data_IF_538586793681
#
_entry.id   IF_538586793681
#
_cell.length_a   1.000
_cell.length_b   1.000
_cell.length_c   1.000
_cell.angle_alpha   90.00
_cell.angle_beta   90.00
_cell.angle_gamma   90.00
#
_symmetry.space_group_name_H-M   'P 1'
#
loop_
_entity.id
_entity.type
_entity.pdbx_description
1 polymer ?
#
# COMPACT_ATOMS: atom_id res chain seq x y z
N UNK A 1 -20.67 21.81 -1.60
CA UNK A 1 -21.49 21.43 -2.51
C UNK A 1 -22.06 19.62 -2.21
N UNK A 2 -23.07 19.71 -1.85
CA UNK A 2 -23.98 18.03 -1.64
C UNK A 2 -23.90 16.69 -2.45
N UNK A 3 -22.71 15.87 -2.34
CA UNK A 3 -22.40 14.72 -3.15
C UNK A 3 -23.69 14.20 -3.30
N UNK A 4 -24.46 13.65 -4.97
CA UNK A 4 -25.43 13.21 -4.98
C UNK A 4 -25.44 11.42 -3.87
N UNK A 5 -26.77 11.84 -3.33
CA UNK A 5 -27.15 10.14 -3.00
C UNK A 5 -26.94 9.16 -3.42
N UNK A 6 -27.22 8.95 -5.04
CA UNK A 6 -27.46 7.85 -6.00
C UNK A 6 -25.47 7.22 -5.90
N UNK A 7 -24.69 8.51 -6.11
CA UNK A 7 -23.39 8.23 -6.47
C UNK A 7 -22.85 7.50 -4.91
N UNK A 8 -23.45 7.95 -4.12
CA UNK A 8 -22.74 7.34 -2.90
C UNK A 8 -23.15 5.76 -2.81
N UNK A 9 -24.37 5.50 -2.75
CA UNK A 9 -25.36 4.29 -3.23
C UNK A 9 -24.11 3.37 -3.83
N UNK A 10 -23.89 3.83 -5.33
CA UNK A 10 -23.21 3.04 -5.96
C UNK A 10 -21.43 2.96 -5.64
N UNK A 11 -21.19 3.66 -4.62
CA UNK A 11 -20.11 3.73 -4.68
C UNK A 11 -20.14 2.74 -2.90
N UNK A 12 -21.21 2.88 -2.33
CA UNK A 12 -21.54 1.36 -1.58
C UNK A 12 -21.84 0.20 -1.85
N UNK A 13 -22.33 -0.48 -2.60
CA UNK A 13 -22.16 -1.07 -3.85
C UNK A 13 -20.53 -1.92 -4.49
N UNK A 14 -19.72 -1.00 -4.41
CA UNK A 14 -18.39 -1.84 -4.84
C UNK A 14 -17.92 -2.08 -3.54
N UNK A 15 -17.66 -1.03 -2.24
CA UNK A 15 -17.56 -1.44 -1.13
C UNK A 15 -17.86 -2.66 -0.20
N UNK A 16 -19.31 -3.14 -0.41
CA UNK A 16 -20.18 -4.24 -0.55
C UNK A 16 -19.59 -5.07 -1.47
N UNK A 17 -19.45 -4.77 -2.63
CA UNK A 17 -18.75 -6.31 -3.62
C UNK A 17 -16.85 -6.57 -3.34
N UNK A 18 -16.52 -5.34 -2.63
CA UNK A 18 -15.01 -5.97 -2.16
C UNK A 18 -15.42 -6.90 -1.13
N UNK A 19 -16.50 -6.54 0.13
CA UNK A 19 -15.90 -7.45 0.74
C UNK A 19 -16.53 -8.72 0.80
N UNK A 20 -17.51 -9.20 0.09
CA UNK A 20 -18.07 -9.80 -0.28
C UNK A 20 -17.47 -11.01 -1.42
N UNK A 21 -16.69 -10.43 -1.99
CA UNK A 21 -15.80 -11.03 -2.59
C UNK A 21 -14.00 -11.37 -2.28
N UNK A 22 -13.85 -10.54 -1.17
CA UNK A 22 -12.66 -10.82 -0.27
C UNK A 22 -12.81 -12.25 0.37
N UNK A 23 -13.93 -11.89 0.90
CA UNK A 23 -14.70 -13.07 1.86
C UNK A 23 -15.24 -14.05 1.76
N UNK A 24 -15.58 -14.49 0.27
CA UNK A 24 -16.60 -15.23 -0.44
C UNK A 24 -17.59 -15.21 0.34
N UNK A 25 -18.32 -14.19 0.67
CA UNK A 25 -20.12 -14.01 1.12
C UNK A 25 -20.44 -13.99 0.14
N UNK A 26 -21.83 -14.64 0.24
CA UNK A 26 -23.29 -14.52 -0.73
C UNK A 26 -23.81 -13.82 -0.50
N UNK A 27 -24.16 -12.36 -1.54
CA UNK A 27 -25.05 -11.22 -1.25
C UNK A 27 -26.59 -11.57 -1.26
N UNK A 28 -27.63 -11.36 -0.33
CA UNK A 28 -28.69 -11.48 -0.29
C UNK A 28 -29.17 -12.72 -0.24
N UNK A 29 -28.12 -13.54 0.68
CA UNK A 29 -28.13 -14.30 1.37
C UNK A 29 -28.69 -14.48 2.73
N UNK A 30 -29.25 -15.94 3.50
CA UNK A 30 -29.82 -15.57 5.14
C UNK A 30 -28.66 -15.34 5.94
N UNK A 31 -27.23 -15.42 5.42
CA UNK A 31 -26.35 -14.93 6.57
C UNK A 31 -25.39 -13.97 5.58
N UNK A 32 -25.06 -13.28 6.94
CA UNK A 32 -24.05 -12.24 6.95
C UNK A 32 -22.91 -11.81 5.51
N UNK A 33 -23.21 -10.61 4.84
CA UNK A 33 -22.36 -9.98 3.54
C UNK A 33 -21.54 -8.73 3.71
N UNK A 34 -21.36 -8.49 2.74
CA UNK A 34 -20.37 -7.13 2.96
C UNK A 34 -21.28 -6.12 3.40
N UNK A 35 -22.87 -6.10 2.51
CA UNK A 35 -23.66 -4.66 3.39
C UNK A 35 -24.27 -4.76 5.07
N UNK A 36 -23.75 -5.83 5.51
CA UNK A 36 -23.91 -5.82 7.16
C UNK A 36 -22.71 -5.81 7.65
N UNK A 37 -21.43 -6.18 6.87
CA UNK A 37 -20.24 -5.53 7.73
C UNK A 37 -20.11 -4.34 7.29
N UNK A 38 -19.82 -4.07 6.14
CA UNK A 38 -19.86 -2.98 6.00
C UNK A 38 -20.11 -1.24 7.14
N UNK A 39 -21.06 -1.60 7.77
CA UNK A 39 -21.73 -0.74 8.47
C UNK A 39 -21.05 -0.43 9.97
N UNK A 40 -19.83 -1.71 10.38
CA UNK A 40 -19.31 -1.75 11.75
C UNK A 40 -17.60 -1.35 11.07
N UNK A 41 -17.52 -1.73 9.76
CA UNK A 41 -16.18 -1.88 9.00
C UNK A 41 -15.94 -0.04 8.99
N UNK A 42 -16.86 0.48 8.33
CA UNK A 42 -17.07 2.07 7.86
C UNK A 42 -16.94 2.87 9.58
N UNK A 43 -17.71 2.29 10.58
CA UNK A 43 -17.52 2.97 11.70
C UNK A 43 -16.21 2.84 12.39
N UNK A 44 -15.41 1.96 12.27
CA UNK A 44 -14.25 1.88 12.97
C UNK A 44 -13.38 2.49 12.55
N UNK A 45 -13.91 2.61 10.87
CA UNK A 45 -12.75 3.35 10.14
C UNK A 45 -12.67 4.97 10.12
N UNK A 46 -14.12 5.17 10.28
CA UNK A 46 -14.40 6.61 10.35
C UNK A 46 -13.36 7.34 11.68
N UNK A 47 -14.09 6.36 12.94
CA UNK A 47 -13.69 6.34 14.15
C UNK A 47 -12.43 6.59 14.82
N UNK A 48 -11.47 5.83 14.06
CA UNK A 48 -10.17 5.55 13.79
C UNK A 48 -10.19 4.34 15.51
N UNK A 49 -10.72 3.54 15.42
CA UNK A 49 -10.88 2.32 16.37
C UNK A 49 -11.01 1.13 16.35
N UNK A 50 -11.12 0.76 17.29
CA UNK A 50 -11.75 -0.94 17.61
C UNK A 50 -12.52 -1.37 16.73
N UNK A 51 -12.51 -2.55 15.68
CA UNK A 51 -13.83 -2.77 15.17
C UNK A 51 -14.91 -3.48 16.71
N UNK A 52 -13.93 -4.14 17.44
CA UNK A 52 -14.89 -4.48 18.51
C UNK A 52 -15.23 -3.67 19.72
N UNK A 53 -15.36 -2.58 19.17
CA UNK A 53 -16.00 -1.41 19.91
C UNK A 53 -17.12 -0.38 19.10
N UNK A 54 -17.48 -0.71 17.65
CA UNK A 54 -18.22 0.01 17.44
C UNK A 54 -19.90 -0.25 17.24
N UNK A 55 -19.30 -2.14 17.06
CA UNK A 55 -21.03 -2.59 16.44
C UNK A 55 -20.55 -4.29 17.38
N UNK A 56 -21.30 -4.99 17.09
CA UNK A 56 -21.79 -6.54 17.77
C UNK A 56 -21.38 -7.52 16.45
N UNK A 57 -20.73 -7.53 15.48
CA UNK A 57 -20.61 -7.89 14.08
C UNK A 57 -18.46 -8.06 14.12
N UNK A 58 -18.27 -7.96 14.94
CA UNK A 58 -16.84 -7.95 15.11
C UNK A 58 -16.13 -9.34 15.09
N UNK A 59 -16.91 -10.32 15.74
CA UNK A 59 -16.30 -11.79 15.84
C UNK A 59 -17.20 -12.46 14.58
N UNK A 60 -18.11 -12.37 13.52
CA UNK A 60 -18.73 -12.67 12.38
C UNK A 60 -17.46 -12.24 11.74
N UNK A 61 -17.30 -11.06 11.55
CA UNK A 61 -16.25 -10.29 10.53
C UNK A 61 -14.77 -10.87 10.62
N UNK A 62 -14.10 -11.10 12.04
CA UNK A 62 -13.04 -11.83 12.23
C UNK A 62 -13.10 -13.70 11.64
N UNK A 63 -14.11 -14.41 12.16
CA UNK A 63 -14.28 -15.33 11.31
C UNK A 63 -14.48 -15.37 9.82
N UNK A 64 -15.13 -14.95 9.21
CA UNK A 64 -15.38 -14.41 7.71
C UNK A 64 -13.82 -14.53 7.09
N UNK A 65 -13.36 -13.64 7.77
CA UNK A 65 -11.79 -13.12 7.25
C UNK A 65 -10.21 -14.33 7.50
N UNK A 66 -10.64 -15.07 8.85
CA UNK A 66 -10.09 -16.35 9.06
C UNK A 66 -10.20 -17.71 8.05
N UNK A 67 -11.67 -17.75 7.46
CA UNK A 67 -12.65 -19.05 6.62
C UNK A 67 -11.41 -19.08 5.35
N UNK A 68 -11.06 -17.77 4.95
CA UNK A 68 -10.36 -17.31 3.55
C UNK A 68 -9.09 -17.00 3.53
N UNK A 69 -8.22 -17.71 2.50
CA UNK A 69 -7.12 -17.28 2.34
C UNK A 69 -6.40 -15.50 2.21
N UNK A 70 -5.18 -15.52 2.54
CA UNK A 70 -5.19 -13.98 2.47
C UNK A 70 -5.14 -13.18 0.86
N UNK A 71 -4.77 -14.39 0.19
CA UNK A 71 -4.67 -14.59 -1.18
C UNK A 71 -6.21 -13.19 -2.04
N UNK A 72 -7.43 -14.04 -1.57
CA UNK A 72 -8.69 -13.83 -1.73
C UNK A 72 -8.55 -12.04 -1.63
N UNK A 73 -7.52 -11.82 -0.66
CA UNK A 73 -8.04 -9.99 -0.13
C UNK A 73 -7.52 -9.43 -1.26
N UNK A 74 -6.16 -9.64 -1.90
CA UNK A 74 -5.19 -8.86 -2.81
C UNK A 74 -5.81 -9.20 -4.13
N UNK A 75 -6.46 -10.51 -4.26
CA UNK A 75 -6.91 -10.18 -5.47
C UNK A 75 -8.40 -9.74 -5.87
N UNK A 76 -8.89 -9.07 -5.03
CA UNK A 76 -10.76 -8.87 -4.58
C UNK A 76 -9.80 -7.18 -4.84
N UNK A 77 -8.45 -6.34 -4.32
CA UNK A 77 -8.05 -5.49 -3.97
C UNK A 77 -7.85 -4.44 -5.56
N UNK A 78 -6.75 -6.00 -6.16
CA UNK A 78 -6.82 -5.97 -8.01
C UNK A 78 -7.58 -5.46 -8.63
N UNK A 79 -8.96 -6.51 -8.46
CA UNK A 79 -9.93 -6.31 -9.42
C UNK A 79 -10.93 -4.89 -8.88
N UNK A 80 -10.71 -4.14 -7.63
CA UNK A 80 -10.87 -2.73 -7.69
C UNK A 80 -10.24 -1.90 -8.25
N UNK A 81 -8.53 -2.18 -8.55
CA UNK A 81 -7.78 -1.23 -8.66
C UNK A 81 -8.38 -1.09 -10.35
N UNK A 82 -8.19 -2.53 -11.22
CA UNK A 82 -8.60 -2.75 -12.75
C UNK A 82 -9.56 -1.75 -13.10
N UNK A 83 -11.37 -2.28 -12.18
CA UNK A 83 -12.44 -1.66 -12.13
C UNK A 83 -11.98 -0.02 -12.38
N UNK A 84 -11.78 0.77 -10.94
CA UNK A 84 -11.30 1.93 -10.67
C UNK A 84 -10.66 2.67 -11.85
N UNK A 85 -9.29 2.03 -12.35
CA UNK A 85 -8.05 2.01 -13.19
C UNK A 85 -9.12 2.72 -14.23
N UNK A 86 -9.91 1.95 -15.00
CA UNK A 86 -10.65 1.82 -16.55
C UNK A 86 -10.88 4.02 -16.57
N UNK A 87 -11.17 4.29 -15.36
CA UNK A 87 -11.50 5.65 -15.48
C UNK A 87 -10.27 6.74 -15.63
N UNK A 88 -9.57 6.33 -15.38
CA UNK A 88 -7.99 7.24 -15.68
C UNK A 88 -7.03 6.00 -16.72
N UNK A 89 -7.64 5.05 -17.68
CA UNK A 89 -7.36 4.57 -18.55
C UNK A 89 -6.10 3.70 -18.24
N UNK A 90 -5.59 3.29 -16.94
CA UNK A 90 -4.46 2.66 -16.26
C UNK A 90 -3.91 1.69 -17.09
N UNK A 91 -4.56 0.76 -18.41
CA UNK A 91 -3.87 -0.03 -19.06
C UNK A 91 -3.16 0.99 -20.01
N UNK A 92 -3.20 2.37 -20.01
CA UNK A 92 -2.85 2.82 -21.33
C UNK A 92 -1.36 3.88 -20.62
N UNK A 93 -1.42 3.70 -19.51
CA UNK A 93 -0.39 4.22 -18.31
C UNK A 93 1.13 4.08 -18.87
N UNK A 94 2.53 4.58 -18.24
CA UNK A 94 3.32 4.07 -18.33
C UNK A 94 3.28 4.81 -17.04
N UNK A 95 3.96 3.92 -16.02
CA UNK A 95 4.17 3.98 -14.26
C UNK A 95 5.39 4.23 -13.97
N UNK A 96 5.86 5.34 -13.26
CA UNK A 96 6.74 5.11 -12.31
C UNK A 96 6.19 4.62 -11.08
N UNK A 97 6.86 3.70 -10.40
CA UNK A 97 6.29 2.65 -9.32
C UNK A 97 7.50 3.19 -7.91
N UNK A 98 6.48 3.12 -6.59
CA UNK A 98 7.74 3.21 -5.85
C UNK A 98 7.05 2.03 -4.52
N UNK A 99 7.65 1.32 -4.09
CA UNK A 99 7.75 0.37 -3.26
C UNK A 99 7.99 1.14 -1.75
N UNK A 100 7.24 0.66 -0.86
CA UNK A 100 7.46 1.23 1.06
C UNK A 100 7.09 0.51 1.62
N UNK A 101 7.55 0.11 3.33
CA UNK A 101 6.99 -0.78 3.89
C UNK A 101 6.32 0.16 4.93
N UNK A 102 4.79 -0.26 5.35
CA UNK A 102 4.36 0.72 6.21
C UNK A 102 3.89 -0.57 7.51
N UNK A 103 3.50 0.19 9.00
CA UNK A 103 3.67 -0.68 9.85
C UNK A 103 2.40 -0.47 10.58
N UNK A 104 1.96 -1.30 11.68
CA UNK A 104 0.77 -1.18 12.47
C UNK A 104 1.05 -1.45 13.71
N UNK A 105 1.18 -0.78 14.21
CA UNK A 105 1.34 -0.84 15.86
C UNK A 105 0.11 -2.20 16.42
N UNK A 106 1.13 -2.99 17.19
CA UNK A 106 0.10 -3.78 18.31
C UNK A 106 0.99 -3.71 19.61
N UNK A 107 -0.06 -4.02 20.27
CA UNK A 107 0.29 -3.38 21.63
C UNK A 107 0.57 -4.82 23.13
N UNK A 108 -0.35 -6.26 22.26
CA UNK A 108 -0.22 -7.23 23.11
C UNK A 108 1.27 -8.10 22.83
N UNK A 109 1.10 -9.27 23.52
CA UNK A 109 2.17 -10.15 23.19
C UNK A 109 2.89 -10.18 21.93
N UNK A 110 4.07 -9.91 21.68
CA UNK A 110 4.51 -9.94 20.26
C UNK A 110 4.92 -11.70 20.40
N UNK A 111 4.38 -12.58 19.32
CA UNK A 111 4.67 -13.61 19.14
C UNK A 111 4.28 -13.74 17.93
N UNK A 112 5.21 -14.97 17.06
CA UNK A 112 5.06 -15.71 16.47
C UNK A 112 5.55 -14.64 15.18
N UNK A 113 5.85 -15.14 13.58
CA UNK A 113 6.44 -15.12 12.52
C UNK A 113 5.79 -13.36 12.07
N UNK A 114 4.77 -13.02 12.18
CA UNK A 114 3.94 -11.95 11.61
C UNK A 114 4.14 -10.49 12.12
N UNK A 115 3.72 -10.46 13.86
CA UNK A 115 4.76 -9.60 14.75
C UNK A 115 5.79 -9.33 14.86
N UNK A 116 6.78 -8.08 14.17
CA UNK A 116 7.59 -7.68 14.67
C UNK A 116 7.79 -7.28 15.81
N UNK A 117 8.94 -7.93 17.05
CA UNK A 117 8.94 -7.47 18.53
C UNK A 117 9.45 -5.73 18.05
N UNK A 118 9.03 -5.41 18.96
CA UNK A 118 9.15 -3.61 19.45
C UNK A 118 9.83 -3.21 20.66
N UNK A 119 11.22 -2.88 21.19
CA UNK A 119 11.16 -2.46 22.67
C UNK A 119 10.90 -1.27 23.19
N UNK A 120 10.29 -0.72 22.36
CA UNK A 120 9.25 0.72 23.14
C UNK A 120 9.80 1.82 23.13
N UNK A 121 8.74 2.91 22.46
CA UNK A 121 8.12 4.34 22.98
C UNK A 121 6.40 4.18 22.76
N UNK A 122 5.77 4.66 23.97
CA UNK A 122 4.87 4.79 23.97
C UNK A 122 3.58 3.31 24.61
N UNK A 123 4.63 2.08 24.73
CA UNK A 123 4.16 1.30 25.29
C UNK A 123 3.47 0.17 23.81
N UNK A 124 4.27 0.11 23.11
CA UNK A 124 4.35 -0.02 21.35
C UNK A 124 4.76 -1.83 21.74
N UNK A 125 4.68 -3.25 21.38
CA UNK A 125 5.54 -4.15 22.20
C UNK A 125 5.52 -4.73 20.69
N UNK A 126 4.63 -4.63 19.66
CA UNK A 126 4.99 -5.13 18.48
C UNK A 126 4.24 -4.69 17.34
N UNK A 127 5.03 -4.74 15.78
CA UNK A 127 4.49 -3.84 14.66
C UNK A 127 4.01 -5.09 13.58
N UNK A 128 2.67 -5.01 13.09
CA UNK A 128 2.20 -5.80 11.81
C UNK A 128 3.03 -4.84 10.81
N UNK A 129 3.94 -5.57 9.90
CA UNK A 129 4.40 -4.79 8.37
C UNK A 129 3.65 -5.52 7.26
N UNK A 130 3.13 -4.52 5.97
CA UNK A 130 2.75 -4.52 5.51
C UNK A 130 4.21 -3.60 3.89
N UNK A 131 3.78 -4.67 3.09
CA UNK A 131 4.31 -3.78 1.77
C UNK A 131 3.93 -3.54 1.22
N UNK A 132 3.77 -2.25 0.67
CA UNK A 132 3.37 -1.44 -0.40
C UNK A 132 3.38 -0.96 -1.50
N UNK A 133 3.21 -1.50 -2.94
CA UNK A 133 3.56 -0.97 -4.08
C UNK A 133 2.56 0.52 -4.90
N UNK A 134 2.77 1.19 -5.08
CA UNK A 134 2.04 2.43 -5.04
C UNK A 134 2.59 3.35 -6.77
N UNK A 135 1.65 3.91 -7.22
CA UNK A 135 1.47 5.02 -8.39
C UNK A 135 2.17 6.03 -7.88
N UNK A 136 3.11 6.24 -8.34
CA UNK A 136 4.08 8.09 -8.34
C UNK A 136 4.35 8.79 -9.62
N UNK A 137 3.84 8.53 -10.42
CA UNK A 137 3.90 8.90 -12.18
C UNK A 137 3.38 10.37 -11.69
N UNK A 138 4.39 11.64 -12.43
CA UNK A 138 3.67 12.95 -12.30
C UNK A 138 2.90 13.18 -13.09
N UNK A 139 2.49 12.62 -14.38
CA UNK A 139 1.17 12.90 -15.06
C UNK A 139 0.08 12.45 -14.61
N UNK A 140 0.14 11.46 -13.41
CA UNK A 140 -1.15 10.59 -12.80
C UNK A 140 -0.88 11.76 -11.38
N UNK A 141 -2.05 12.50 -11.52
CA UNK A 141 -2.46 13.44 -10.43
C UNK A 141 -2.95 12.38 -8.84
N UNK A 142 -3.08 11.37 -9.36
CA UNK A 142 -3.84 10.11 -8.16
C UNK A 142 -2.30 9.39 -7.39
N UNK A 143 -2.24 9.40 -6.31
CA UNK A 143 -1.56 8.73 -5.78
C UNK A 143 -2.31 7.59 -5.28
N UNK A 144 -1.75 6.26 -6.22
CA UNK A 144 -2.89 4.96 -6.06
C UNK A 144 -1.74 4.05 -5.54
N UNK A 145 -2.10 3.63 -4.65
CA UNK A 145 -2.10 2.40 -4.22
C UNK A 145 -2.51 1.06 -5.24
N UNK A 146 -1.44 0.34 -5.64
CA UNK A 146 -1.63 -0.65 -6.44
C UNK A 146 -1.90 -1.95 -5.82
N UNK A 147 -0.72 -2.33 -4.92
CA UNK A 147 -1.02 -3.80 -3.98
C UNK A 147 -0.30 -3.58 -2.66
N UNK A 148 -0.89 -4.24 -1.66
CA UNK A 148 -0.08 -4.64 -0.18
C UNK A 148 -0.24 -5.70 -0.47
N UNK A 149 1.23 -6.45 0.17
CA UNK A 149 0.53 -7.60 1.22
C UNK A 149 1.79 -7.47 2.92
N UNK A 150 0.90 -8.69 3.45
CA UNK A 150 1.51 -8.52 4.72
C UNK A 150 2.88 -9.56 4.43
N UNK A 151 3.75 -8.84 5.41
CA UNK A 151 5.04 -9.16 5.23
C UNK A 151 5.40 -9.85 6.78
N UNK A 152 5.99 -11.14 6.54
CA UNK A 152 6.46 -11.81 7.89
C UNK A 152 8.02 -11.92 8.21
N UNK A 153 8.50 -11.60 9.23
CA UNK A 153 9.81 -11.75 9.59
C UNK A 153 10.42 -12.94 8.51
N UNK A 154 11.63 -12.24 8.29
CA UNK A 154 12.75 -13.03 7.13
C UNK A 154 12.12 -13.09 5.94
N UNK A 155 11.18 -12.65 5.40
CA UNK A 155 10.58 -12.90 3.99
C UNK A 155 11.34 -12.54 2.96
N UNK A 156 11.16 -12.89 1.94
CA UNK A 156 12.67 -12.15 0.83
C UNK A 156 12.13 -11.13 -0.07
N UNK A 157 12.57 -10.08 0.53
CA UNK A 157 12.29 -8.96 -0.11
C UNK A 157 12.28 -9.01 -1.84
N UNK A 158 12.78 -9.52 -2.15
CA UNK A 158 13.34 -9.57 -3.87
C UNK A 158 12.43 -10.25 -4.13
N UNK A 159 11.99 -11.53 -4.21
CA UNK A 159 10.84 -12.20 -4.47
C UNK A 159 9.57 -11.67 -3.83
N UNK A 160 8.88 -11.07 -3.06
CA UNK A 160 8.02 -10.14 -2.85
C UNK A 160 7.70 -9.34 -4.01
N UNK A 161 8.72 -8.38 -3.65
CA UNK A 161 8.77 -7.20 -5.18
C UNK A 161 8.52 -7.70 -6.47
N UNK A 162 9.02 -8.88 -6.86
CA UNK A 162 9.21 -9.33 -7.53
C UNK A 162 7.39 -9.65 -8.40
N UNK A 163 7.24 -10.59 -7.19
CA UNK A 163 5.60 -11.18 -7.20
C UNK A 163 4.88 -9.60 -7.50
N UNK A 164 4.52 -8.88 -6.65
CA UNK A 164 4.08 -7.69 -6.50
C UNK A 164 3.62 -7.31 -7.99
N UNK A 165 5.24 -6.86 -8.54
CA UNK A 165 5.38 -6.25 -9.77
C UNK A 165 4.77 -7.29 -11.37
N UNK A 166 4.82 -8.76 -10.55
CA UNK A 166 4.11 -9.49 -11.96
C UNK A 166 2.62 -9.15 -12.04
N UNK A 167 2.37 -8.73 -10.89
CA UNK A 167 0.69 -8.61 -10.65
C UNK A 167 0.41 -7.41 -11.08
N UNK A 168 1.05 -6.48 -11.19
CA UNK A 168 0.82 -4.88 -11.55
C UNK A 168 1.18 -4.87 -12.71
N UNK A 169 1.80 -5.49 -13.55
CA UNK A 169 2.38 -5.79 -15.28
C UNK A 169 1.13 -5.78 -16.19
N UNK A 170 0.08 -6.93 -16.00
CA UNK A 170 -0.98 -6.88 -16.59
C UNK A 170 -1.77 -5.79 -16.55
N UNK A 171 -1.74 -4.39 -15.47
CA UNK A 171 -2.53 -3.45 -15.13
C UNK A 171 -2.51 -2.31 -16.01
N UNK A 172 -1.21 -2.28 -16.32
CA UNK A 172 -0.71 -1.09 -16.89
C UNK A 172 0.50 -1.31 -18.13
N UNK A 173 0.36 -0.18 -18.97
CA UNK A 173 1.05 -0.37 -20.14
C UNK A 173 2.49 -0.18 -20.04
N UNK A 174 3.13 -0.07 -18.99
CA UNK A 174 4.75 -0.51 -19.05
C UNK A 174 5.06 0.22 -17.55
N UNK A 175 6.20 -0.70 -17.15
CA UNK A 175 6.52 0.12 -15.78
C UNK A 175 8.08 0.80 -16.21
N UNK A 176 7.87 1.92 -16.14
CA UNK A 176 9.54 2.96 -16.67
C UNK A 176 10.07 3.13 -15.53
N UNK A 177 10.60 2.95 -14.00
CA UNK A 177 11.12 2.66 -13.25
C UNK A 177 10.10 2.36 -12.26
N UNK A 178 11.00 1.83 -10.71
CA UNK A 178 10.73 1.47 -9.63
C UNK A 178 11.48 2.32 -8.80
N UNK A 179 11.17 2.95 -7.77
CA UNK A 179 11.69 3.53 -6.69
C UNK A 179 11.86 3.03 -5.31
N UNK A 180 12.98 2.96 -4.89
CA UNK A 180 13.30 2.28 -3.63
C UNK A 180 14.00 2.70 -2.50
N UNK A 181 13.65 3.03 -1.08
CA UNK A 181 14.14 3.52 -0.12
C UNK A 181 15.72 3.25 -0.06
N UNK A 182 16.36 3.03 1.53
CA UNK A 182 17.67 2.67 1.65
C UNK A 182 17.35 0.99 2.10
N UNK A 183 16.42 0.51 2.77
CA UNK A 183 15.93 -0.35 3.20
C UNK A 183 15.64 -1.73 2.39
N UNK A 184 15.49 -1.22 1.04
CA UNK A 184 15.48 -2.29 0.20
C UNK A 184 16.89 -2.18 -0.66
N UNK A 185 18.30 -1.61 -0.34
CA UNK A 185 19.46 -2.05 -0.80
C UNK A 185 19.71 -3.08 -0.71
N UNK A 186 19.94 -3.86 -1.18
CA UNK A 186 19.44 -5.72 -1.52
C UNK A 186 20.55 -6.47 -2.83
N UNK A 187 21.65 -6.95 -2.58
CA UNK A 187 22.00 -7.85 -3.77
C UNK A 187 21.11 -8.49 -4.48
N UNK A 188 20.62 -8.74 -3.35
CA UNK A 188 18.77 -10.17 -4.41
C UNK A 188 18.28 -8.97 -5.38
N UNK A 189 17.83 -8.34 -4.75
CA UNK A 189 16.87 -6.92 -5.75
C UNK A 189 17.59 -6.98 -6.75
N UNK A 190 18.46 -5.95 -6.23
CA UNK A 190 19.33 -5.71 -7.59
C UNK A 190 19.64 -6.99 -9.04
N UNK A 191 19.75 -7.95 -8.37
CA UNK A 191 19.88 -9.21 -9.29
C UNK A 191 18.40 -9.34 -9.78
N UNK A 192 17.27 -9.50 -9.02
CA UNK A 192 16.52 -9.83 -9.53
C UNK A 192 15.09 -8.82 -10.45
N UNK A 193 15.72 -7.57 -10.27
CA UNK A 193 14.93 -6.67 -11.01
C UNK A 193 16.03 -6.58 -12.03
N UNK A 194 17.38 -6.86 -11.97
CA UNK A 194 17.73 -6.89 -13.66
C UNK A 194 17.34 -7.76 -14.11
N UNK A 195 17.65 -9.42 -13.96
CA UNK A 195 16.90 -10.05 -14.95
C UNK A 195 15.78 -9.89 -15.19
N UNK A 196 14.88 -9.59 -14.26
CA UNK A 196 13.30 -9.39 -14.44
C UNK A 196 13.15 -8.51 -15.86
N UNK A 197 14.18 -7.31 -16.19
CA UNK A 197 14.47 -6.14 -17.05
C UNK A 197 13.21 -5.04 -16.45
N UNK A 198 13.07 -5.04 -15.49
CA UNK A 198 12.68 -3.91 -14.67
C UNK A 198 13.25 -2.44 -14.24
N UNK A 199 13.65 -1.44 -14.71
CA UNK A 199 14.51 -0.18 -14.70
C UNK A 199 14.12 -0.27 -13.14
N UNK A 200 15.64 -0.03 -12.37
CA UNK A 200 14.99 0.57 -10.63
C UNK A 200 15.96 1.33 -10.70
N UNK A 201 16.11 2.06 -9.42
CA UNK A 201 16.79 3.38 -8.49
C UNK A 201 15.95 3.35 -6.67
N UNK A 202 17.60 2.45 -6.57
CA UNK A 202 17.61 2.43 -5.08
C UNK A 202 18.44 3.18 -4.20
N UNK A 203 17.93 3.94 -3.17
CA UNK A 203 18.86 4.86 -2.71
C UNK A 203 19.99 4.05 -1.38
N UNK A 204 21.37 4.50 -1.87
CA UNK A 204 22.23 3.62 -1.17
C UNK A 204 22.51 4.15 0.20
N UNK A 205 22.55 3.32 1.21
CA UNK A 205 23.27 3.68 2.68
C UNK A 205 24.87 4.36 2.57
N UNK A 206 25.04 5.05 3.01
CA UNK A 206 26.55 5.85 3.05
C UNK A 206 27.59 4.59 3.52
N UNK A 207 27.59 3.51 2.70
CA UNK A 207 28.64 2.48 3.29
C UNK A 207 30.09 2.79 2.80
N UNK A 208 30.92 2.45 3.08
CA UNK A 208 32.46 2.26 3.37
C UNK A 208 33.07 2.70 1.97
N UNK A 209 32.37 1.66 0.90
CA UNK A 209 32.86 2.10 -0.37
C UNK A 209 32.23 3.41 -0.87
N UNK A 210 30.81 3.33 -0.60
CA UNK A 210 29.88 4.95 -1.10
C UNK A 210 31.07 6.15 -0.68
N UNK A 211 31.02 6.01 0.88
CA UNK A 211 31.76 7.32 1.62
C UNK A 211 33.19 7.26 0.52
N UNK A 212 34.03 6.37 0.57
CA UNK A 212 35.11 6.65 -0.10
C UNK A 212 34.98 7.22 -1.38
N UNK A 213 34.09 6.39 -2.53
CA UNK A 213 34.15 7.26 -3.52
C UNK A 213 34.19 8.87 -3.48
N UNK A 214 33.02 9.02 -2.75
CA UNK A 214 32.26 10.57 -2.28
C UNK A 214 33.64 11.92 -1.89
N UNK A 215 34.36 11.17 -1.22
CA UNK A 215 35.40 11.79 -0.42
C UNK A 215 36.30 12.37 -1.03
N UNK A 216 36.50 11.41 -2.52
CA UNK A 216 37.57 11.78 -3.78
C UNK A 216 36.70 12.64 -5.30
N UNK A 217 35.34 12.93 -4.83
CA UNK A 217 34.38 13.93 -5.40
C UNK A 217 34.38 14.96 -5.10
N UNK A 218 34.36 16.27 -5.91
CA UNK A 218 34.47 17.68 -5.73
C UNK A 218 33.26 18.18 -5.38
N UNK A 219 32.80 18.96 -5.03
CA UNK A 219 31.19 19.55 -4.61
C UNK A 219 30.42 19.51 -5.96
N UNK A 220 29.51 19.50 -5.65
CA UNK A 220 28.17 19.36 -6.68
C UNK A 220 28.91 18.58 -7.97
N UNK A 221 29.28 17.58 -8.03
CA UNK A 221 30.08 16.85 -9.03
C UNK A 221 29.32 15.63 -9.24
N UNK A 222 28.94 14.90 -9.95
CA UNK A 222 28.21 13.70 -10.08
C UNK A 222 29.25 12.57 -11.01
N UNK A 223 29.26 12.11 -10.55
CA UNK A 223 29.55 10.32 -10.82
C UNK A 223 29.13 9.04 -11.36
N UNK A 224 29.28 8.13 -12.41
CA UNK A 224 28.86 7.23 -12.55
C UNK A 224 29.72 5.64 -12.41
N UNK A 225 29.55 5.11 -11.51
CA UNK A 225 30.62 4.00 -11.12
C UNK A 225 29.96 2.20 -11.70
N UNK A 226 30.04 1.80 -12.42
CA UNK A 226 29.95 0.07 -12.61
C UNK A 226 30.66 -0.34 -11.59
N UNK A 227 29.84 -1.23 -10.57
CA UNK A 227 29.65 -1.95 -9.60
C UNK A 227 29.52 -3.13 -9.98
N UNK A 228 30.39 -4.09 -9.86
CA UNK A 228 30.27 -5.56 -9.46
C UNK A 228 30.23 -6.33 -8.19
N UNK A 229 29.34 -7.17 -7.58
CA UNK A 229 29.57 -7.74 -6.53
C UNK A 229 28.98 -9.57 -6.66
N UNK A 230 29.43 -10.03 -5.90
CA UNK A 230 28.58 -11.26 -5.40
C UNK A 230 27.85 -11.77 -4.31
N UNK A 231 26.92 -12.36 -4.43
CA UNK A 231 25.85 -12.77 -3.74
C UNK A 231 26.25 -14.48 -3.44
N UNK A 232 26.50 -14.92 -1.90
CA UNK A 232 25.96 -16.44 -1.28
C UNK A 232 24.84 -16.57 -1.25
N UNK A 233 24.24 -17.53 -1.79
CA UNK A 233 22.94 -18.07 -1.30
C UNK A 233 22.92 -19.32 -1.86
N UNK A 234 22.64 -20.15 -0.67
CA UNK A 234 22.14 -21.42 -1.25
C UNK A 234 23.00 -22.62 -1.64
N UNK A 235 24.32 -21.99 -1.43
CA UNK A 235 26.19 -22.78 -1.30
C UNK A 235 26.21 -22.62 -2.65
N UNK A 236 25.92 -21.26 -3.28
CA UNK A 236 25.89 -20.90 -4.63
C UNK A 236 26.43 -19.33 -4.44
N UNK A 237 27.35 -19.09 -6.00
CA UNK A 237 28.00 -17.62 -5.62
C UNK A 237 27.32 -17.37 -6.60
N UNK A 238 26.39 -16.15 -6.45
CA UNK A 238 25.69 -15.51 -8.01
C UNK A 238 26.41 -14.27 -7.89
N UNK A 239 26.80 -13.78 -9.14
CA UNK A 239 27.56 -12.90 -9.44
C UNK A 239 26.56 -11.50 -10.09
N UNK A 240 26.86 -10.51 -9.60
CA UNK A 240 25.62 -9.18 -10.27
C UNK A 240 26.62 -7.99 -10.62
N UNK A 241 25.84 -7.45 -11.37
CA UNK A 241 26.70 -5.97 -11.52
C UNK A 241 25.71 -4.79 -11.38
N UNK A 242 25.98 -3.60 -11.18
CA UNK A 242 24.92 -2.67 -11.33
C UNK A 242 25.43 -1.02 -11.47
N UNK A 243 24.77 -0.01 -11.85
CA UNK A 243 25.38 1.16 -11.93
C UNK A 243 25.27 2.46 -10.62
N UNK A 244 26.36 2.24 -10.06
CA UNK A 244 26.20 3.43 -8.73
C UNK A 244 26.28 4.96 -9.02
N UNK A 245 24.89 5.49 -8.82
CA UNK A 245 25.33 7.30 -9.28
C UNK A 245 25.28 7.93 -8.23
N UNK A 246 26.49 8.72 -7.78
CA UNK A 246 26.59 9.20 -7.01
C UNK A 246 26.83 10.84 -6.97
N UNK A 247 26.26 11.96 -6.57
CA UNK A 247 26.35 12.77 -6.57
C UNK A 247 26.72 13.54 -5.16
N UNK A 248 27.76 14.59 -5.10
CA UNK A 248 28.27 15.19 -3.98
C UNK A 248 27.59 16.71 -3.60
N UNK A 249 27.56 16.46 -2.59
CA UNK A 249 27.15 17.97 -2.38
C UNK A 249 25.50 18.28 -2.55
N UNK A 250 25.01 18.07 -3.49
CA UNK A 250 23.82 18.98 -4.07
C UNK A 250 22.99 19.65 -2.88
N UNK A 251 23.02 20.70 -3.38
CA UNK A 251 22.36 22.12 -2.57
C UNK A 251 20.89 21.82 -2.48
N UNK A 252 20.17 21.77 -1.82
CA UNK A 252 18.75 21.76 -1.45
C UNK A 252 17.92 23.14 -1.46
N UNK A 253 17.46 23.53 -2.34
CA UNK A 253 16.95 24.81 -1.86
C UNK A 253 15.61 24.67 -1.13
N UNK A 254 15.46 24.03 -0.79
CA UNK A 254 14.05 23.89 -0.53
C UNK A 254 14.64 24.17 1.44
N UNK A 255 15.94 23.12 1.79
CA UNK A 255 16.29 22.83 3.03
C UNK A 255 16.97 24.14 3.54
N UNK A 256 17.76 24.74 2.69
CA UNK A 256 19.25 25.58 2.55
C UNK A 256 20.49 24.67 3.03
N UNK A 257 20.03 23.14 2.54
CA UNK A 257 21.09 22.08 3.08
C UNK A 257 21.80 21.44 1.75
N UNK A 258 23.01 21.33 2.01
CA UNK A 258 23.34 20.28 0.79
C UNK A 258 23.59 18.89 1.28
N UNK A 259 23.30 18.01 0.16
CA UNK A 259 23.54 16.54 0.76
C UNK A 259 24.56 15.57 -0.41
N UNK A 260 24.47 14.46 -0.05
CA UNK A 260 25.59 13.52 -1.09
C UNK A 260 23.86 12.19 -1.00
N UNK A 261 24.14 12.28 -2.50
CA UNK A 261 23.21 11.23 -3.02
C UNK A 261 24.18 10.09 -3.33
N UNK A 262 23.78 8.84 -3.19
CA UNK A 262 24.01 7.90 -3.98
C UNK A 262 22.88 6.52 -3.99
N UNK A 263 23.02 6.37 -5.39
CA UNK A 263 22.24 5.34 -5.87
C UNK A 263 22.38 4.30 -6.92
N UNK A 264 21.76 3.23 -6.81
CA UNK A 264 21.91 2.10 -7.66
C UNK A 264 20.88 1.49 -8.45
N UNK A 265 21.45 1.40 -9.72
CA UNK A 265 19.96 1.57 -10.86
C UNK A 265 20.72 0.32 -12.27
N UNK A 266 20.29 -0.38 -12.55
CA UNK A 266 20.52 -1.01 -13.63
C UNK A 266 20.64 -0.09 -14.97
N UNK A 267 20.19 0.72 -14.65
CA UNK A 267 20.19 1.88 -16.05
C UNK A 267 21.49 2.76 -16.22
N UNK A 268 22.35 2.18 -16.79
CA UNK A 268 23.84 2.78 -17.25
C UNK A 268 23.51 4.41 -17.74
N UNK A 269 22.54 4.37 -19.00
CA UNK A 269 22.29 5.84 -19.13
C UNK A 269 21.67 6.77 -18.32
N UNK A 270 21.28 6.48 -17.02
CA UNK A 270 20.44 7.25 -16.47
C UNK A 270 21.10 9.07 -16.44
N UNK A 271 20.62 10.04 -16.29
CA UNK A 271 20.66 11.18 -16.37
C UNK A 271 20.59 12.03 -15.03
N UNK A 272 21.61 12.26 -14.39
CA UNK A 272 22.78 12.73 -12.92
C UNK A 272 21.42 14.03 -12.57
N UNK A 273 21.38 14.72 -13.88
CA UNK A 273 20.52 15.99 -13.41
C UNK A 273 19.51 15.82 -13.23
N UNK A 274 18.66 14.93 -13.49
CA UNK A 274 17.34 14.41 -13.25
C UNK A 274 17.22 13.61 -12.15
N UNK A 275 18.38 12.53 -11.79
CA UNK A 275 17.81 11.50 -10.81
C UNK A 275 17.38 12.15 -9.80
N UNK A 276 17.59 13.32 -8.70
CA UNK A 276 17.02 13.23 -7.75
C UNK A 276 15.92 14.13 -7.55
N UNK A 277 15.38 14.96 -8.83
CA UNK A 277 14.02 15.45 -8.60
C UNK A 277 12.71 13.52 -9.25
N UNK A 278 13.54 12.88 -9.99
CA UNK A 278 12.90 11.57 -10.08
C UNK A 278 12.64 11.30 -8.52
N UNK A 279 13.92 10.61 -7.96
CA UNK A 279 14.02 10.47 -7.17
C UNK A 279 13.13 10.86 -5.47
N UNK A 280 12.64 11.72 -5.80
CA UNK A 280 11.83 12.91 -4.59
C UNK A 280 10.43 12.52 -5.17
N UNK A 281 10.31 12.32 -6.22
CA UNK A 281 9.14 11.44 -6.52
C UNK A 281 8.45 10.43 -5.41
N UNK A 282 9.32 9.60 -4.94
CA UNK A 282 8.90 8.35 -4.13
C UNK A 282 8.19 8.85 -2.58
N UNK A 283 8.27 9.91 -2.19
CA UNK A 283 8.10 10.75 -1.52
C UNK A 283 6.38 10.75 -1.85
N UNK A 284 5.64 10.69 -2.78
CA UNK A 284 4.42 10.67 -2.90
C UNK A 284 3.65 9.47 -2.15
N UNK A 285 4.32 7.97 -2.16
CA UNK A 285 3.98 7.19 -1.13
C UNK A 285 3.46 7.65 0.14
N UNK A 286 4.58 8.28 1.10
CA UNK A 286 4.38 8.69 2.51
C UNK A 286 3.18 9.59 2.37
N UNK A 287 2.97 10.06 1.46
CA UNK A 287 1.88 11.30 1.19
C UNK A 287 0.78 9.96 0.85
N UNK A 288 0.78 9.52 0.16
CA UNK A 288 -0.34 8.36 0.79
C UNK A 288 -0.97 8.18 1.97
N UNK A 289 -0.01 7.34 2.67
CA UNK A 289 -0.17 6.85 3.68
C UNK A 289 -0.42 7.77 4.85
N UNK A 290 -0.19 9.15 4.79
CA UNK A 290 -0.76 10.07 5.70
C UNK A 290 -2.21 10.40 5.15
N UNK A 291 -2.69 10.04 4.12
CA UNK A 291 -4.24 9.87 3.76
C UNK A 291 -4.69 8.74 4.26
N UNK A 292 -4.34 7.57 4.14
CA UNK A 292 -4.73 6.61 4.86
C UNK A 292 -4.86 6.33 6.42
N UNK A 293 -3.85 7.14 7.05
CA UNK A 293 -3.37 8.14 8.45
C UNK A 293 -5.26 8.11 8.96
N UNK A 294 -6.20 8.90 8.57
CA UNK A 294 -7.22 9.42 8.45
C UNK A 294 -8.12 8.49 8.89
N UNK A 295 -8.05 7.30 7.97
CA UNK A 295 -9.06 6.23 8.14
C UNK A 295 -8.05 4.91 8.73
N UNK A 296 -8.78 4.19 9.90
CA UNK A 296 -7.99 3.15 10.84
C UNK A 296 -8.96 2.50 11.66
N UNK A 297 -8.53 0.99 11.14
CA UNK A 297 -9.72 0.14 11.96
C UNK A 297 -8.58 -0.51 12.78
N UNK A 298 -8.76 -0.45 13.84
CA UNK A 298 -8.29 -1.49 15.09
C UNK A 298 -8.67 -2.51 15.23
N UNK A 299 -7.73 -3.18 15.43
CA UNK A 299 -7.86 -4.39 16.32
C UNK A 299 -7.35 -5.34 17.23
N UNK A 300 -7.86 -6.22 18.35
CA UNK A 300 -6.88 -6.96 19.09
C UNK A 300 -6.17 -8.34 18.66
N UNK A 301 -6.85 -8.62 17.28
CA UNK A 301 -6.07 -9.87 16.95
C UNK A 301 -4.84 -9.87 16.65
N UNK A 302 -4.38 -11.24 16.85
CA UNK A 302 -2.83 -11.71 16.29
C UNK A 302 -3.06 -12.24 14.69
N UNK A 303 -4.06 -12.24 14.67
CA UNK A 303 -3.66 -13.13 13.27
C UNK A 303 -3.63 -11.75 11.91
N UNK A 304 -2.48 -12.16 11.29
CA UNK A 304 -2.36 -11.31 10.14
C UNK A 304 -3.03 -11.35 9.20
N UNK A 305 -4.28 -12.09 8.65
CA UNK A 305 -5.42 -12.07 7.89
C UNK A 305 -6.23 -10.56 8.12
N UNK A 306 -6.64 -10.74 9.46
CA UNK A 306 -7.47 -9.60 9.67
C UNK A 306 -6.78 -8.07 9.77
N UNK A 307 -5.80 -8.12 10.22
CA UNK A 307 -4.64 -7.20 10.00
C UNK A 307 -4.72 -6.61 8.69
N UNK A 308 -4.42 -7.42 7.65
CA UNK A 308 -4.19 -7.52 6.16
C UNK A 308 -5.50 -7.01 5.62
N UNK A 309 -6.79 -7.85 6.29
CA UNK A 309 -7.73 -7.46 5.49
C UNK A 309 -7.83 -5.76 5.94
N UNK A 310 -8.07 -5.07 7.07
CA UNK A 310 -8.58 -4.18 7.94
C UNK A 310 -7.67 -2.86 6.51
N UNK A 311 -5.70 -3.14 6.99
CA UNK A 311 -5.24 -2.28 5.76
C UNK A 311 -5.68 -2.13 4.34
N UNK A 312 -6.24 -3.34 3.78
CA UNK A 312 -6.48 -3.48 2.41
C UNK A 312 -8.01 -2.39 2.48
N UNK A 313 -8.82 -2.57 3.54
CA UNK A 313 -10.01 -2.02 3.37
C UNK A 313 -10.23 -0.51 3.62
N UNK A 314 -8.75 0.01 4.12
CA UNK A 314 -8.93 1.15 4.06
C UNK A 314 -7.66 1.75 2.64
N UNK A 315 -7.45 0.91 2.44
CA UNK A 315 -7.12 1.14 1.01
C UNK A 315 -8.24 1.17 0.00
N UNK A 316 -8.15 0.65 0.11
CA UNK A 316 -10.16 0.96 -1.10
C UNK A 316 -10.66 2.16 -0.67
N UNK A 317 -11.51 2.49 0.40
CA UNK A 317 -12.02 3.66 0.35
C UNK A 317 -10.71 4.79 0.18
N UNK A 318 -9.40 4.89 0.35
CA UNK A 318 -8.70 5.52 -0.41
C UNK A 318 -8.94 6.04 -1.56
N UNK A 319 -8.41 5.02 -2.66
CA UNK A 319 -8.83 4.42 -3.89
C UNK A 319 -10.27 4.68 -4.59
N UNK A 320 -10.76 4.51 -3.57
CA UNK A 320 -12.24 5.09 -3.95
C UNK A 320 -12.28 6.56 -3.96
N UNK A 321 -11.70 7.40 -3.00
CA UNK A 321 -11.88 8.74 -2.62
C UNK A 321 -10.98 9.25 -3.96
N UNK A 322 -9.87 8.73 -4.08
CA UNK A 322 -8.71 9.85 -4.68
C UNK A 322 -9.17 9.34 -6.06
N UNK A 323 -9.99 8.52 -6.94
CA UNK A 323 -10.49 8.44 -8.18
C UNK A 323 -11.57 9.33 -8.43
N UNK A 324 -12.85 9.10 -7.53
CA UNK A 324 -14.17 9.67 -7.76
C UNK A 324 -14.12 11.14 -6.86
N UNK A 325 -14.10 11.23 -6.21
CA UNK A 325 -14.32 12.12 -5.21
C UNK A 325 -13.41 13.62 -4.67
N UNK A 326 -11.62 12.83 -4.81
CA UNK A 326 -10.80 14.22 -4.39
C UNK A 326 -10.64 15.85 -4.69
N UNK A 327 -11.18 15.86 -6.11
CA UNK A 327 -12.12 17.07 -6.88
C UNK A 327 -12.59 17.72 -6.17
N UNK A 328 -14.08 17.26 -5.37
CA UNK A 328 -15.00 17.01 -5.04
C UNK A 328 -15.21 17.84 -3.24
N UNK A 329 -14.41 16.69 -2.68
CA UNK A 329 -14.48 16.72 -1.11
C UNK A 329 -12.92 15.92 -0.33
N UNK A 330 -13.07 16.90 0.60
CA UNK A 330 -11.73 15.95 1.45
C UNK A 330 -12.32 14.98 2.00
N UNK A 331 -10.90 14.13 2.41
CA UNK A 331 -11.17 12.34 2.74
C UNK A 331 -12.05 12.25 3.70
N UNK A 332 -12.07 13.09 4.76
CA UNK A 332 -13.19 12.86 5.66
C UNK A 332 -14.31 13.75 5.53
N UNK A 333 -14.61 14.00 4.25
CA UNK A 333 -16.10 14.01 4.06
C UNK A 333 -16.81 13.49 3.72
N UNK A 334 -15.74 12.58 2.81
CA UNK A 334 -16.09 11.52 1.62
C UNK A 334 -16.25 10.41 2.40
N UNK A 335 -15.76 9.57 3.82
CA UNK A 335 -15.80 9.04 4.72
C UNK A 335 -16.91 9.38 5.37
N UNK A 336 -17.56 10.74 5.96
CA UNK A 336 -18.75 11.01 6.73
C UNK A 336 -20.05 10.78 5.81
N UNK A 337 -19.99 10.88 4.75
CA UNK A 337 -20.93 10.67 3.86
C UNK A 337 -21.22 8.90 3.30
N UNK A 338 -20.52 8.27 3.12
CA UNK A 338 -20.71 7.06 3.20
C UNK A 338 -21.29 6.15 4.04
N UNK A 339 -20.54 6.67 5.48
CA UNK A 339 -21.27 6.07 6.95
C UNK A 339 -22.83 6.42 6.85
N UNK A 340 -23.16 7.58 6.94
CA UNK A 340 -24.26 7.91 6.69
C UNK A 340 -25.25 7.55 6.36
N UNK A 341 -24.93 7.47 4.48
CA UNK A 341 -25.92 6.53 3.69
C UNK A 341 -25.53 4.70 4.28
N UNK A 342 -24.74 4.26 4.79
CA UNK A 342 -24.37 2.87 4.70
C UNK A 342 -25.81 2.80 6.54
N UNK A 343 -25.29 3.42 7.43
CA UNK A 343 -26.30 3.58 8.31
C UNK A 343 -27.64 3.58 8.05
N UNK A 344 -28.00 4.54 7.13
CA UNK A 344 -29.81 4.75 6.80
C UNK A 344 -30.14 3.56 6.29
N UNK A 345 -29.29 3.15 5.16
CA UNK A 345 -29.33 1.85 4.72
C UNK A 345 -29.92 0.62 5.28
N UNK A 346 -28.81 0.40 6.19
CA UNK A 346 -29.06 -0.63 7.47
C UNK A 346 -30.42 -0.39 8.17
N UNK A 347 -30.65 0.78 8.87
CA UNK A 347 -31.82 0.80 9.36
C UNK A 347 -33.37 0.73 8.71
N UNK A 348 -32.87 1.03 7.27
CA UNK A 348 -34.34 0.65 6.64
C UNK A 348 -34.63 -0.66 6.11
N UNK A 349 -33.33 -1.38 6.17
CA UNK A 349 -33.62 -2.79 5.81
C UNK A 349 -34.35 -3.54 7.40
N UNK A 350 -34.04 -2.87 8.62
CA UNK A 350 -34.10 -3.35 9.95
C UNK A 350 -35.48 -3.41 10.04
N UNK A 351 -36.04 -2.26 9.72
CA UNK A 351 -37.42 -1.81 9.71
C UNK A 351 -38.49 -2.42 8.51
N UNK A 352 -37.91 -2.83 7.42
CA UNK A 352 -38.95 -3.49 6.68
C UNK A 352 -38.75 -4.76 7.32
N UNK A 353 -37.74 -5.83 7.94
CA UNK A 353 -37.65 -6.83 8.37
C UNK A 353 -39.05 -6.89 9.63
N UNK A 354 -38.61 -5.95 10.34
CA UNK A 354 -39.97 -5.79 11.58
C UNK A 354 -41.02 -5.72 11.44
N UNK A 355 -41.33 -4.58 9.67
CA UNK A 355 -42.62 -4.82 9.46
C UNK A 355 -42.96 -5.80 8.59
N UNK A 356 -42.78 -6.71 8.28
CA UNK A 356 -42.85 -8.08 7.56
C UNK A 356 -43.09 -9.00 8.71
N UNK A 357 -42.41 -9.21 10.04
CA UNK A 357 -42.87 -9.88 10.61
C UNK A 357 -44.25 -9.57 11.92
N UNK A 358 -44.16 -8.51 11.71
CA UNK A 358 -45.50 -7.96 12.23
C UNK A 358 -46.85 -7.80 11.99
N UNK A 359 -46.96 -8.43 10.24
CA UNK A 359 -47.90 -9.05 9.73
C UNK A 359 -48.64 -9.75 10.37
N UNK A 360 -49.89 -9.88 10.80
CA UNK A 360 -50.47 -11.57 11.06
C UNK A 360 -51.04 -12.33 10.07
N UNK A 361 -50.78 -13.46 10.45
CA UNK A 361 -51.16 -14.43 9.58
C UNK A 361 -52.57 -14.58 9.75
#
# INVERSE_FOLDING_TARGET
>A
MTINPDRYFRTLKTIDTFVDRSLELIPYSQYLSGFDYDLDLLHAALAKTYLETVGSRADSIHLAIKQVPASNIYWSYLKTVEVLGSRFKLNEQDVVLAFDYTDEDFYGDAQGLWIYGWTGENAVSGKFKFLTCAIISSDLPQKIPLISIPVHIGHNIAKEVCWCLSLIKPLVRSIKLVLFDRGFYSKELMISMTKASYPYLIFVPKNKKVKKELEKMTESEGKKIQYQFKLNKDKTIIRGKTTLALLKQIFDKRTGKSFDWAFATNQSEINLDYIIPTYKGRWRIETGFRVQDEVHIMSKSTDARIRFFFFVYEQVLQLIWVVLYKEEVSFKEFLLGIYELCKERNSNTIRRVKMAKSIPQ
#
